data_IF_748612942747
#
_entry.id   IF_748612942747
#
_cell.length_a   1.000
_cell.length_b   1.000
_cell.length_c   1.000
_cell.angle_alpha   90.00
_cell.angle_beta   90.00
_cell.angle_gamma   90.00
#
_symmetry.space_group_name_H-M   'P 1'
#
loop_
_entity.id
_entity.type
_entity.pdbx_description
1 polymer ?
#
# COMPACT_ATOMS: atom_id res chain seq x y z
N UNK A 1 4.79 -21.78 11.29
CA UNK A 1 6.36 -21.10 10.00
C UNK A 1 4.75 -19.85 9.95
N UNK A 2 5.34 -18.94 10.33
CA UNK A 2 4.53 -17.38 9.08
C UNK A 2 4.56 -17.79 7.91
N UNK A 3 3.05 -17.36 7.24
CA UNK A 3 3.58 -17.80 5.54
C UNK A 3 3.49 -16.31 5.29
N UNK A 4 3.75 -15.50 4.39
CA UNK A 4 3.88 -14.48 3.53
C UNK A 4 2.18 -14.29 2.74
N UNK A 5 1.34 -13.43 3.68
CA UNK A 5 0.15 -12.81 3.41
C UNK A 5 -0.11 -12.42 1.84
N UNK A 6 -1.18 -12.63 1.51
CA UNK A 6 -1.32 -11.61 0.54
C UNK A 6 -1.14 -10.25 0.51
N UNK A 7 -2.67 -9.79 1.37
CA UNK A 7 -2.77 -8.28 1.58
C UNK A 7 -2.55 -8.27 3.20
N UNK A 8 -2.06 -7.59 4.07
CA UNK A 8 -1.67 -7.41 5.24
C UNK A 8 -2.07 -5.11 5.28
N UNK A 9 -3.60 -5.27 5.98
CA UNK A 9 -4.03 -3.93 6.56
C UNK A 9 -3.08 -3.34 7.92
N UNK A 10 -3.00 -2.24 7.42
CA UNK A 10 -1.68 -1.45 8.47
C UNK A 10 -2.45 -0.34 8.66
N UNK A 11 -3.17 -0.23 9.69
CA UNK A 11 -3.60 0.41 11.18
C UNK A 11 -2.97 1.33 12.14
N UNK A 12 -1.81 0.67 12.32
CA UNK A 12 -1.08 1.01 13.51
C UNK A 12 -0.14 2.17 13.05
N UNK A 13 0.10 3.50 13.27
CA UNK A 13 0.30 4.40 13.33
C UNK A 13 2.03 4.18 13.37
N UNK A 14 2.33 3.85 14.15
CA UNK A 14 3.82 3.33 14.16
C UNK A 14 4.58 2.55 13.24
N UNK A 15 3.62 1.40 12.90
CA UNK A 15 4.12 0.81 11.56
C UNK A 15 3.97 1.82 10.08
N UNK A 16 3.00 2.36 10.16
CA UNK A 16 3.11 3.09 8.72
C UNK A 16 4.60 4.35 8.72
N UNK A 17 4.76 5.17 10.20
CA UNK A 17 6.13 5.67 10.13
C UNK A 17 7.30 5.43 9.99
N UNK A 18 7.40 3.29 9.50
CA UNK A 18 8.42 2.89 9.18
C UNK A 18 7.88 2.89 7.81
N UNK A 19 6.74 3.19 6.89
CA UNK A 19 6.76 3.27 5.44
C UNK A 19 7.12 4.82 4.75
N UNK A 20 6.69 5.68 5.79
CA UNK A 20 7.05 7.03 5.30
C UNK A 20 8.83 6.93 5.87
N UNK A 21 9.60 6.37 6.32
CA UNK A 21 10.69 6.58 6.37
C UNK A 21 11.27 5.99 5.24
N UNK A 22 12.39 6.61 4.17
CA UNK A 22 12.65 5.85 2.88
C UNK A 22 13.80 4.79 3.26
N UNK A 23 14.46 4.62 4.49
CA UNK A 23 15.46 3.54 4.58
C UNK A 23 14.41 2.37 4.74
N UNK A 24 13.27 2.06 5.59
CA UNK A 24 12.27 1.05 5.95
C UNK A 24 11.37 0.73 4.31
N UNK A 25 11.05 1.85 3.78
CA UNK A 25 9.91 1.58 2.92
C UNK A 25 11.05 0.61 1.53
N UNK A 26 12.23 1.27 1.08
CA UNK A 26 13.25 0.98 0.34
C UNK A 26 13.81 -0.49 0.88
N UNK A 27 13.74 -1.15 2.02
CA UNK A 27 14.03 -2.51 2.14
C UNK A 27 12.48 -3.18 2.13
N UNK A 28 11.68 -2.60 2.32
CA UNK A 28 10.37 -3.77 2.33
C UNK A 28 10.48 -3.68 0.44
N UNK A 29 10.89 -2.53 -0.39
CA UNK A 29 10.20 -2.51 -1.58
C UNK A 29 11.54 -3.32 -2.53
N UNK A 30 13.03 -3.45 -1.60
CA UNK A 30 13.94 -4.83 -2.04
C UNK A 30 13.13 -6.09 -2.62
N UNK A 31 12.43 -6.09 -0.75
CA UNK A 31 12.26 -7.65 -0.12
C UNK A 31 10.94 -8.15 -1.20
N UNK A 32 10.22 -7.63 -1.79
CA UNK A 32 8.78 -7.62 -2.12
C UNK A 32 8.28 -8.95 -2.94
N UNK A 33 9.52 -9.49 -3.82
CA UNK A 33 9.53 -10.99 -4.42
C UNK A 33 10.01 -12.12 -4.03
N UNK A 34 11.04 -11.65 -2.86
CA UNK A 34 11.88 -13.02 -2.41
C UNK A 34 12.36 -12.34 -1.39
N UNK A 35 12.89 -13.49 -0.19
CA UNK A 35 13.52 -13.72 0.89
C UNK A 35 14.75 -12.88 0.63
N UNK A 36 15.72 -12.45 1.12
CA UNK A 36 16.82 -12.20 1.51
C UNK A 36 17.55 -12.30 3.15
N UNK A 37 19.14 -12.41 3.16
CA UNK A 37 19.84 -12.47 3.91
C UNK A 37 19.92 -10.82 4.30
N UNK A 38 21.01 -10.85 5.46
CA UNK A 38 21.26 -9.37 5.49
C UNK A 38 22.43 -8.89 4.85
N UNK A 39 23.36 -9.85 4.18
CA UNK A 39 24.07 -9.33 3.18
C UNK A 39 23.95 -8.74 2.25
N UNK A 40 22.81 -9.82 1.20
CA UNK A 40 22.45 -9.15 0.30
C UNK A 40 21.48 -8.41 -0.21
N UNK A 41 20.98 -8.26 1.01
CA UNK A 41 19.97 -7.05 1.08
C UNK A 41 20.81 -5.88 1.08
N UNK A 42 21.70 -5.90 2.12
CA UNK A 42 22.58 -4.83 1.99
C UNK A 42 23.72 -4.47 0.40
N UNK A 43 23.74 -5.60 0.03
CA UNK A 43 24.47 -5.45 -1.61
C UNK A 43 23.32 -4.72 -2.61
N UNK A 44 22.34 -4.81 -2.22
CA UNK A 44 21.17 -4.78 -3.49
C UNK A 44 20.82 -3.22 -3.09
N UNK A 45 20.79 -2.98 -1.31
CA UNK A 45 19.94 -1.61 -1.12
C UNK A 45 21.39 -0.42 -1.55
N UNK A 46 22.87 -1.09 -1.54
CA UNK A 46 23.68 -0.23 -1.91
C UNK A 46 23.76 0.15 -3.37
N UNK A 47 23.38 -0.90 -4.12
CA UNK A 47 23.29 -0.61 -5.80
C UNK A 47 22.55 -0.35 -6.31
N UNK A 48 20.98 -0.27 -5.48
CA UNK A 48 20.14 0.53 -6.01
C UNK A 48 20.02 1.94 -5.52
N UNK A 49 20.62 2.46 -4.42
CA UNK A 49 20.21 3.63 -3.89
C UNK A 49 21.69 4.28 -3.64
N UNK A 50 21.90 6.13 -3.53
CA UNK A 50 22.94 7.12 -3.41
C UNK A 50 23.29 6.77 -2.36
N UNK A 51 22.54 6.67 -0.95
CA UNK A 51 23.01 6.88 0.12
C UNK A 51 23.37 5.73 0.95
N UNK A 52 24.31 5.41 0.94
CA UNK A 52 24.54 4.11 1.07
C UNK A 52 24.50 3.67 2.45
N UNK A 53 24.37 2.58 3.18
CA UNK A 53 24.33 2.02 4.16
C UNK A 53 25.53 0.91 4.98
N UNK A 54 25.38 1.08 5.76
CA UNK A 54 26.75 -0.36 6.85
C UNK A 54 25.46 -1.42 6.35
N UNK A 55 26.16 -2.40 6.85
CA UNK A 55 25.38 -3.80 7.45
C UNK A 55 24.57 -3.73 8.27
N UNK A 56 25.79 -2.96 9.50
CA UNK A 56 25.19 -2.99 11.03
C UNK A 56 24.02 -2.16 10.51
N UNK A 57 23.83 -0.97 9.74
CA UNK A 57 22.90 -0.40 9.56
C UNK A 57 21.55 -0.79 8.89
N UNK A 58 21.62 -1.75 8.44
CA UNK A 58 20.80 -3.04 7.70
C UNK A 58 19.97 -4.02 8.73
N UNK A 59 21.28 -4.38 9.42
CA UNK A 59 20.52 -5.06 10.24
C UNK A 59 19.87 -4.57 11.78
N UNK A 60 20.01 -2.97 12.44
CA UNK A 60 19.21 -2.59 12.79
C UNK A 60 17.61 -2.33 12.02
N UNK A 61 17.49 -1.61 11.12
CA UNK A 61 16.82 -1.63 10.38
C UNK A 61 15.55 -3.36 10.14
N UNK A 62 16.30 -3.94 9.87
CA UNK A 62 15.87 -5.50 9.79
C UNK A 62 15.51 -5.96 11.07
N UNK A 63 15.78 -6.00 12.02
CA UNK A 63 15.61 -6.02 13.55
C UNK A 63 13.93 -5.09 14.01
N UNK A 64 14.43 -3.54 13.31
CA UNK A 64 12.43 -2.81 14.06
C UNK A 64 11.79 -3.54 13.07
N UNK A 65 11.79 -3.80 11.70
CA UNK A 65 10.77 -4.42 10.55
C UNK A 65 10.22 -5.42 11.34
N UNK A 66 10.94 -6.56 11.89
CA UNK A 66 10.56 -7.86 12.48
C UNK A 66 9.77 -7.41 13.60
N UNK A 67 10.14 -6.78 14.76
CA UNK A 67 9.97 -6.46 15.82
C UNK A 67 8.49 -5.59 15.90
N UNK A 68 8.15 -4.77 14.31
CA UNK A 68 6.70 -4.64 13.82
C UNK A 68 5.82 -5.54 12.76
N UNK A 69 6.54 -6.42 13.17
CA UNK A 69 5.50 -7.85 12.42
C UNK A 69 5.40 -7.19 10.35
N UNK A 70 6.43 -6.44 10.07
CA UNK A 70 6.64 -6.48 8.66
C UNK A 70 7.29 -7.39 8.18
N UNK A 71 8.22 -7.80 8.83
CA UNK A 71 9.28 -9.53 8.27
C UNK A 71 9.15 -9.97 9.10
N UNK A 72 9.42 -11.32 8.88
CA UNK A 72 9.94 -12.70 9.39
C UNK A 72 10.81 -13.91 9.01
N UNK A 73 11.56 -14.67 9.84
CA UNK A 73 12.98 -15.25 9.10
C UNK A 73 12.31 -16.34 8.79
N UNK A 74 12.45 -16.39 7.34
CA UNK A 74 12.10 -17.26 6.37
C UNK A 74 12.63 -18.73 6.43
N UNK A 75 13.80 -18.96 6.67
CA UNK A 75 14.79 -19.89 6.96
C UNK A 75 16.15 -19.21 7.77
N UNK A 76 16.84 -20.46 8.05
CA UNK A 76 18.06 -20.13 8.64
C UNK A 76 18.64 -21.50 8.17
N UNK A 77 20.29 -21.21 7.70
CA UNK A 77 21.41 -22.21 6.56
C UNK A 77 22.49 -22.29 8.06
N UNK A 78 22.68 -23.02 8.41
CA UNK A 78 24.37 -22.62 8.47
C UNK A 78 25.29 -22.77 7.52
N UNK A 79 26.37 -21.73 7.30
CA UNK A 79 27.47 -21.76 6.86
C UNK A 79 28.22 -22.39 7.81
N UNK A 80 29.83 -22.54 6.78
CA UNK A 80 31.08 -23.21 7.30
C UNK A 80 31.46 -22.47 8.15
N UNK A 81 31.14 -23.07 9.62
CA UNK A 81 32.17 -22.58 11.14
C UNK A 81 31.16 -22.11 11.90
N UNK A 82 30.13 -22.73 11.88
CA UNK A 82 28.70 -22.55 12.78
C UNK A 82 28.08 -21.29 13.07
N UNK A 83 28.53 -20.34 11.81
CA UNK A 83 27.67 -19.39 11.63
C UNK A 83 26.20 -19.58 10.65
N UNK A 84 25.08 -19.59 11.45
CA UNK A 84 23.67 -19.13 11.06
C UNK A 84 23.55 -17.83 10.31
N UNK A 85 23.31 -18.13 9.40
CA UNK A 85 22.59 -17.00 8.19
C UNK A 85 21.34 -16.65 8.47
N UNK A 86 20.43 -15.90 8.39
CA UNK A 86 18.97 -15.58 8.37
C UNK A 86 18.46 -15.08 7.24
N UNK A 87 17.04 -15.68 6.51
CA UNK A 87 16.78 -15.42 5.58
C UNK A 87 15.34 -14.85 6.20
N UNK A 88 14.78 -13.50 5.27
CA UNK A 88 13.96 -12.69 5.71
C UNK A 88 12.90 -12.46 4.69
N UNK A 89 11.35 -12.20 4.93
CA UNK A 89 10.33 -12.24 4.09
C UNK A 89 9.42 -11.10 4.83
N UNK A 90 8.99 -10.47 4.00
CA UNK A 90 8.14 -9.96 4.26
C UNK A 90 6.97 -10.75 4.66
N UNK A 91 6.32 -9.95 5.81
CA UNK A 91 4.68 -11.14 6.33
C UNK A 91 3.44 -10.69 5.59
N UNK A 92 3.70 -9.90 4.53
CA UNK A 92 2.77 -9.65 3.18
C UNK A 92 3.23 -9.21 2.40
N UNK A 93 2.80 -9.21 0.75
CA UNK A 93 2.97 -8.99 -0.68
C UNK A 93 2.24 -7.32 -0.59
N UNK A 94 1.57 -7.21 -0.14
CA UNK A 94 0.50 -5.96 -0.10
C UNK A 94 0.31 -5.51 1.13
N UNK A 95 1.05 -4.26 1.52
CA UNK A 95 0.32 -3.61 2.77
C UNK A 95 -0.29 -2.48 2.28
N UNK A 96 -1.50 -2.04 3.04
CA UNK A 96 -2.48 -1.66 2.61
C UNK A 96 -2.69 -0.45 3.92
N UNK A 97 -2.56 0.71 3.72
CA UNK A 97 -3.49 1.91 4.49
C UNK A 97 -4.46 2.21 4.46
N UNK A 98 -5.34 1.65 5.32
CA UNK A 98 -7.23 2.10 5.34
C UNK A 98 -7.16 3.74 5.20
N UNK A 99 -6.26 4.36 5.83
CA UNK A 99 -6.87 5.86 6.24
C UNK A 99 -6.41 7.06 4.47
N UNK A 100 -5.73 6.63 4.35
CA UNK A 100 -5.42 7.12 2.73
C UNK A 100 -6.81 7.32 1.84
N UNK A 101 -7.79 6.53 2.12
CA UNK A 101 -8.91 6.15 1.35
C UNK A 101 -10.13 7.30 1.84
N UNK A 102 -10.08 6.82 3.60
CA UNK A 102 -10.82 7.47 4.40
C UNK A 102 -10.44 8.65 5.10
N UNK A 103 -9.75 9.26 4.61
CA UNK A 103 -9.17 10.50 5.47
C UNK A 103 -10.18 11.64 4.89
N UNK A 104 -10.77 12.39 6.39
CA UNK A 104 -11.86 13.73 6.33
C UNK A 104 -11.29 14.80 5.80
N UNK A 105 -9.63 14.76 5.34
CA UNK A 105 -9.06 15.71 4.85
C UNK A 105 -9.23 15.83 2.86
N UNK A 106 -9.21 14.65 3.13
CA UNK A 106 -9.03 14.40 1.39
C UNK A 106 -10.70 14.30 0.83
N UNK A 107 -11.86 14.29 1.55
CA UNK A 107 -13.53 14.09 1.88
C UNK A 107 -13.67 15.89 1.28
N UNK A 108 -13.14 16.80 2.45
CA UNK A 108 -13.19 18.08 2.90
C UNK A 108 -12.59 18.61 1.55
N UNK A 109 -11.33 18.11 1.09
CA UNK A 109 -10.43 18.86 0.51
C UNK A 109 -11.12 18.34 -1.46
N UNK A 110 -11.82 17.46 -1.35
CA UNK A 110 -12.64 17.42 -3.08
C UNK A 110 -14.05 17.70 -2.81
N UNK A 111 -14.55 18.04 -1.73
CA UNK A 111 -15.83 18.79 -1.67
C UNK A 111 -15.24 20.00 -1.95
N UNK A 112 -14.17 20.66 -1.49
CA UNK A 112 -13.88 22.26 -1.40
C UNK A 112 -13.85 22.55 -3.38
N UNK A 113 -13.29 21.69 -3.86
CA UNK A 113 -13.11 21.64 -4.92
C UNK A 113 -14.14 21.26 -6.07
N UNK A 114 -15.00 20.28 -5.59
CA UNK A 114 -16.15 20.15 -6.10
C UNK A 114 -17.59 21.52 -6.18
N UNK A 115 -17.22 21.92 -5.16
CA UNK A 115 -18.00 23.46 -4.83
C UNK A 115 -17.40 24.66 -5.51
N UNK A 116 -16.24 24.50 -5.37
CA UNK A 116 -15.25 25.54 -6.65
C UNK A 116 -15.72 25.28 -8.19
N UNK A 117 -15.95 24.17 -8.57
CA UNK A 117 -15.81 23.92 -10.37
C UNK A 117 -17.89 24.10 -10.74
N UNK A 118 -18.29 23.55 -9.89
CA UNK A 118 -20.16 23.23 -10.00
C UNK A 118 -20.93 24.40 -9.44
N UNK A 119 -20.24 25.32 -8.80
CA UNK A 119 -21.08 26.41 -8.21
C UNK A 119 -22.63 25.72 -7.61
N UNK A 120 -22.49 25.05 -6.55
CA UNK A 120 -23.22 24.24 -5.48
C UNK A 120 -24.20 25.40 -4.48
N UNK A 121 -25.49 25.50 -4.59
CA UNK A 121 -26.26 25.68 -3.32
C UNK A 121 -25.90 24.80 -1.79
N UNK A 122 -26.53 25.64 -0.79
CA UNK A 122 -26.40 25.04 0.85
C UNK A 122 -26.65 23.80 0.68
N UNK A 123 -28.03 23.37 0.14
CA UNK A 123 -28.47 21.73 -0.02
C UNK A 123 -28.40 21.01 -0.89
N UNK A 124 -27.73 21.16 -2.35
CA UNK A 124 -26.66 20.17 -2.48
C UNK A 124 -25.28 20.15 -2.37
N UNK A 125 -24.52 21.18 -1.65
CA UNK A 125 -23.80 20.91 -1.23
C UNK A 125 -23.48 19.58 -0.08
N UNK A 126 -24.76 19.81 1.10
CA UNK A 126 -24.75 18.90 1.97
C UNK A 126 -24.85 17.60 1.35
N UNK A 127 -25.76 17.53 0.42
CA UNK A 127 -25.97 16.30 0.06
C UNK A 127 -24.46 15.55 -1.02
N UNK A 128 -23.95 16.22 -1.74
CA UNK A 128 -22.30 16.17 -2.27
C UNK A 128 -21.76 15.83 -1.29
N UNK A 129 -21.72 15.95 0.05
CA UNK A 129 -20.71 16.25 0.63
C UNK A 129 -20.87 14.36 1.86
N UNK A 130 -22.20 14.07 1.52
CA UNK A 130 -22.68 12.75 2.09
C UNK A 130 -22.20 11.68 1.22
N UNK A 131 -22.39 12.01 -0.41
CA UNK A 131 -22.19 11.01 -1.21
C UNK A 131 -20.59 10.87 -0.84
N UNK A 132 -19.61 11.93 -0.81
CA UNK A 132 -18.50 11.64 -0.68
C UNK A 132 -17.96 10.69 0.40
N UNK A 133 -17.98 10.77 2.01
CA UNK A 133 -18.55 10.17 2.65
C UNK A 133 -18.53 8.24 2.28
N UNK A 134 -19.76 8.14 1.73
CA UNK A 134 -20.54 7.22 1.44
C UNK A 134 -19.39 6.37 0.51
N UNK A 135 -18.83 7.15 -0.76
CA UNK A 135 -17.83 6.92 -1.92
C UNK A 135 -16.74 6.98 -0.63
N UNK A 136 -15.98 7.06 -0.02
CA UNK A 136 -14.86 7.09 0.82
C UNK A 136 -14.71 6.24 1.27
N UNK A 137 -15.64 5.63 1.83
CA UNK A 137 -16.12 4.28 3.17
C UNK A 137 -16.18 3.21 1.98
N UNK A 138 -17.20 3.00 1.15
CA UNK A 138 -17.66 1.95 0.36
C UNK A 138 -16.42 1.74 -0.64
N UNK A 139 -15.65 2.53 -1.36
CA UNK A 139 -14.16 2.39 -2.14
C UNK A 139 -12.90 2.08 -1.18
N UNK A 140 -12.61 2.17 -0.15
CA UNK A 140 -11.42 1.88 0.79
C UNK A 140 -11.79 0.29 0.99
N UNK A 141 -12.79 -0.21 1.62
CA UNK A 141 -13.24 -1.52 1.61
C UNK A 141 -13.05 -2.23 0.36
N UNK A 142 -13.84 -2.04 -0.98
CA UNK A 142 -14.01 -2.41 -2.18
C UNK A 142 -11.87 -2.65 -2.74
N UNK A 143 -11.28 -1.53 -2.49
CA UNK A 143 -9.71 -1.55 -2.71
C UNK A 143 -9.33 -3.01 -1.89
N UNK A 144 -9.16 -3.19 -0.96
CA UNK A 144 -9.16 -4.24 0.13
C UNK A 144 -9.02 -5.44 -0.49
N UNK A 145 -10.22 -5.84 -0.27
CA UNK A 145 -10.86 -6.95 -1.64
C UNK A 145 -10.56 -7.55 -3.01
N UNK A 146 -10.69 -6.12 -3.81
CA UNK A 146 -9.45 -6.14 -4.71
C UNK A 146 -7.88 -6.90 -5.03
N UNK A 147 -7.33 -6.31 -3.96
CA UNK A 147 -5.69 -6.80 -3.65
C UNK A 147 -6.14 -8.26 -3.49
N UNK A 148 -7.08 -8.51 -2.22
CA UNK A 148 -7.49 -9.98 -1.83
C UNK A 148 -7.49 -10.92 -2.81
N UNK A 149 -8.25 -10.53 -4.05
CA UNK A 149 -9.05 -11.58 -5.33
C UNK A 149 -7.44 -11.56 -6.38
N UNK A 150 -7.06 -10.51 -6.53
CA UNK A 150 -6.48 -10.17 -7.95
C UNK A 150 -4.60 -10.28 -7.47
N UNK A 151 -4.62 -10.27 -6.43
CA UNK A 151 -3.15 -10.33 -6.04
C UNK A 151 -2.05 -11.17 -6.74
N UNK A 152 -2.72 -12.37 -7.15
CA UNK A 152 -1.39 -12.68 -8.16
C UNK A 152 -1.33 -12.42 -9.72
N UNK A 153 -2.48 -12.32 -9.99
CA UNK A 153 -2.23 -11.24 -11.75
C UNK A 153 -1.87 -9.84 -11.40
N UNK A 154 -1.87 -8.91 -10.23
CA UNK A 154 -0.73 -8.17 -9.72
C UNK A 154 0.66 -7.98 -9.80
N UNK A 155 0.89 -9.50 -9.26
CA UNK A 155 2.59 -9.88 -9.22
C UNK A 155 2.77 -10.02 -10.34
N UNK A 156 2.04 -10.60 -11.42
CA UNK A 156 2.19 -10.88 -12.64
C UNK A 156 3.27 -9.79 -13.60
N UNK A 157 1.90 -8.62 -13.44
CA UNK A 157 1.73 -6.92 -14.06
C UNK A 157 3.50 -6.58 -13.33
N UNK A 158 3.21 -6.69 -12.00
CA UNK A 158 4.67 -5.96 -11.46
C UNK A 158 5.73 -6.46 -11.98
N UNK A 159 5.59 -8.15 -12.25
CA UNK A 159 7.06 -8.15 -12.46
C UNK A 159 7.06 -8.33 -14.13
N UNK A 160 6.04 -7.79 -15.14
CA UNK A 160 6.63 -7.10 -16.12
C UNK A 160 6.21 -5.89 -16.87
N UNK A 161 5.82 -5.15 -15.64
CA UNK A 161 6.04 -3.55 -15.81
C UNK A 161 6.47 -2.84 -14.51
N UNK A 162 6.73 -3.06 -13.76
CA UNK A 162 7.11 -2.82 -12.55
C UNK A 162 6.69 -2.07 -11.62
N UNK A 163 6.42 -2.21 -10.40
CA UNK A 163 5.44 -1.93 -9.28
C UNK A 163 4.71 -0.57 -9.11
N UNK A 164 5.47 0.57 -9.57
CA UNK A 164 4.83 1.71 -9.55
C UNK A 164 3.80 1.77 -10.83
N UNK A 165 4.16 1.29 -11.95
CA UNK A 165 3.33 1.03 -12.95
C UNK A 165 2.22 0.40 -12.76
N UNK A 166 2.25 -0.92 -12.18
CA UNK A 166 1.21 -1.86 -11.42
C UNK A 166 0.20 -1.39 -10.89
N UNK A 167 0.92 -0.33 -9.91
CA UNK A 167 -0.25 0.32 -8.52
C UNK A 167 -0.77 1.26 -9.25
N UNK A 168 -0.38 2.01 -10.37
CA UNK A 168 -1.30 2.88 -11.23
C UNK A 168 -2.38 2.24 -12.08
N UNK A 169 -2.15 0.95 -12.51
CA UNK A 169 -2.89 0.41 -13.13
C UNK A 169 -4.28 -0.19 -12.47
N UNK A 170 -3.83 -0.68 -10.77
CA UNK A 170 -4.49 -1.45 -10.01
C UNK A 170 -5.41 0.03 -9.81
N UNK A 171 -5.10 1.28 -9.54
CA UNK A 171 -6.27 2.39 -8.92
C UNK A 171 -6.93 2.33 -10.40
N UNK A 172 -6.91 2.54 -11.94
CA UNK A 172 -7.59 2.73 -12.90
C UNK A 172 -8.61 1.39 -12.80
N UNK A 173 -7.88 0.36 -12.57
CA UNK A 173 -8.65 -0.85 -12.64
C UNK A 173 -9.82 -0.71 -11.69
N UNK A 174 -9.57 -0.45 -10.47
CA UNK A 174 -10.31 -0.62 -9.22
C UNK A 174 -11.37 0.45 -9.14
N UNK A 175 -10.91 1.55 -9.70
CA UNK A 175 -11.90 2.47 -10.22
C UNK A 175 -13.14 2.18 -11.10
N UNK A 176 -12.78 1.66 -12.62
CA UNK A 176 -13.79 1.57 -13.49
C UNK A 176 -14.50 0.04 -12.75
N UNK A 177 -14.64 -0.88 -11.80
CA UNK A 177 -15.02 -2.01 -11.48
C UNK A 177 -15.60 -1.60 -10.51
N UNK A 178 -15.00 -0.80 -9.56
CA UNK A 178 -16.19 -0.27 -8.73
C UNK A 178 -17.39 0.55 -9.08
N UNK A 179 -16.76 1.59 -10.13
CA UNK A 179 -18.15 2.56 -10.46
C UNK A 179 -18.93 1.93 -11.48
N UNK A 180 -18.45 0.31 -12.24
CA UNK A 180 -19.55 -0.43 -12.82
C UNK A 180 -20.36 -1.54 -11.79
N UNK A 181 -20.04 -2.04 -10.83
CA UNK A 181 -20.85 -2.10 -9.58
C UNK A 181 -21.74 -0.96 -8.93
N UNK A 182 -21.44 -0.04 -8.74
CA UNK A 182 -22.01 1.04 -8.30
C UNK A 182 -22.46 2.17 -9.26
N UNK A 183 -23.80 1.73 -10.48
CA UNK A 183 -23.91 2.96 -11.11
C UNK A 183 -24.49 3.73 -10.36
N UNK A 184 -25.96 3.66 -9.78
CA UNK A 184 -26.53 4.34 -9.00
C UNK A 184 -26.12 5.42 -7.91
N UNK A 185 -24.62 5.13 -7.56
CA UNK A 185 -24.22 6.04 -6.85
C UNK A 185 -23.59 7.43 -8.01
N UNK A 186 -22.62 6.91 -8.80
CA UNK A 186 -22.40 7.69 -10.00
C UNK A 186 -23.40 8.40 -9.97
N UNK A 187 -24.67 8.43 -10.66
CA UNK A 187 -26.10 8.72 -10.97
C UNK A 187 -26.18 9.79 -10.10
N UNK A 188 -26.74 9.23 -8.89
CA UNK A 188 -26.99 10.51 -7.81
C UNK A 188 -26.03 11.39 -7.85
N UNK A 189 -24.37 11.59 -7.90
CA UNK A 189 -23.35 12.38 -8.00
C UNK A 189 -23.62 13.17 -8.95
N UNK A 190 -23.89 12.44 -10.08
CA UNK A 190 -23.67 13.63 -11.22
C UNK A 190 -24.85 14.48 -11.23
N UNK A 191 -25.61 13.94 -10.96
CA UNK A 191 -27.17 14.75 -10.94
C UNK A 191 -27.52 15.84 -10.13
N UNK A 192 -26.70 15.67 -9.40
CA UNK A 192 -26.41 16.66 -8.20
C UNK A 192 -25.43 17.99 -8.86
N UNK A 193 -24.54 17.28 -9.58
CA UNK A 193 -23.43 18.09 -10.26
C UNK A 193 -24.21 19.20 -11.60
N UNK A 194 -24.99 18.28 -11.97
CA UNK A 194 -25.46 19.07 -13.68
C UNK A 194 -26.79 19.70 -13.15
N UNK A 195 -27.84 19.78 -11.80
CA UNK A 195 -28.62 20.08 -11.37
C UNK A 195 -28.73 21.52 -11.59
#
# INVERSE_FOLDING_TARGET
MTEQEMVRIIEDPHKRELFENPNYSRILRIMRNQELTAKELHKRFNKDYEDKKTLTSIYRYLKKLKKNDLLFVSRQETKRGHLIESYYSRTAQFFIFPEEWADERVIDATFELVSQIYTLDEEVKTKVKEILHELSEKRGQSFIEFYKKYGDELLEVEEKYGYSVMTKATHIIHELRYFRGNPELLERFFVLLTG
#
